data_IF_862516275146
#
_entry.id   IF_862516275146
#
_cell.length_a   1.000
_cell.length_b   1.000
_cell.length_c   1.000
_cell.angle_alpha   90.00
_cell.angle_beta   90.00
_cell.angle_gamma   90.00
#
_symmetry.space_group_name_H-M   'P 1'
#
loop_
_entity.id
_entity.type
_entity.pdbx_description
1 polymer ?
#
# COMPACT_ATOMS: atom_id res chain seq x y z
N UNK A 1 -99.26 -46.58 91.51
CA UNK A 1 -98.08 -45.88 91.65
C UNK A 1 -98.18 -44.38 92.20
N UNK A 2 -98.14 -44.10 93.21
CA UNK A 2 -98.11 -42.59 93.51
C UNK A 2 -97.73 -42.29 95.00
N UNK A 3 -97.81 -43.57 95.53
CA UNK A 3 -97.34 -43.62 97.17
C UNK A 3 -95.66 -43.84 97.14
N UNK A 4 -95.07 -44.63 96.34
CA UNK A 4 -93.51 -44.80 96.18
C UNK A 4 -92.61 -43.70 96.00
N UNK A 5 -93.01 -42.76 95.27
CA UNK A 5 -92.65 -41.34 95.03
C UNK A 5 -92.35 -40.35 96.52
N UNK A 6 -93.35 -40.56 96.83
CA UNK A 6 -93.74 -39.78 98.27
C UNK A 6 -92.27 -40.36 99.34
N UNK A 7 -92.51 -41.67 99.43
CA UNK A 7 -91.65 -42.28 100.53
C UNK A 7 -90.26 -42.11 100.03
N UNK A 8 -89.75 -41.36 98.98
CA UNK A 8 -88.27 -41.24 98.31
C UNK A 8 -88.13 -40.29 98.24
N UNK A 9 -88.94 -39.07 98.77
CA UNK A 9 -88.59 -37.84 99.02
C UNK A 9 -88.93 -37.63 100.26
N UNK A 10 -89.42 -38.25 100.82
CA UNK A 10 -89.22 -37.88 102.70
C UNK A 10 -88.01 -38.49 103.48
N UNK A 11 -87.16 -39.09 102.31
CA UNK A 11 -85.96 -39.83 102.97
C UNK A 11 -84.56 -38.66 102.84
N UNK A 12 -84.71 -37.85 102.06
CA UNK A 12 -83.93 -36.74 102.20
C UNK A 12 -84.05 -36.00 103.77
N UNK A 13 -82.84 -36.79 104.60
CA UNK A 13 -82.57 -36.35 105.72
C UNK A 13 -82.16 -34.86 105.20
N UNK A 14 -83.16 -33.86 105.66
CA UNK A 14 -83.05 -32.58 105.47
C UNK A 14 -82.58 -31.76 106.83
N UNK A 15 -81.93 -32.50 107.74
CA UNK A 15 -81.38 -32.07 108.95
C UNK A 15 -80.65 -33.24 109.54
N UNK A 16 -79.26 -33.17 108.76
CA UNK A 16 -78.30 -33.42 109.51
C UNK A 16 -77.36 -32.49 110.29
N UNK A 17 -78.07 -31.96 111.33
CA UNK A 17 -77.23 -31.86 112.51
C UNK A 17 -76.44 -32.21 113.16
N UNK A 18 -75.45 -32.79 112.11
CA UNK A 18 -74.00 -32.77 112.75
C UNK A 18 -73.35 -31.24 112.79
N UNK A 19 -73.06 -31.08 113.79
CA UNK A 19 -71.99 -29.21 114.49
C UNK A 19 -71.00 -29.79 113.69
N UNK A 20 -70.87 -30.48 112.61
CA UNK A 20 -69.07 -30.04 112.09
C UNK A 20 -68.94 -29.08 112.08
N UNK A 21 -68.25 -28.01 113.05
CA UNK A 21 -67.89 -26.82 112.53
C UNK A 21 -67.49 -26.39 111.47
N UNK A 22 -68.68 -25.57 110.55
CA UNK A 22 -67.65 -25.05 109.64
C UNK A 22 -67.03 -24.16 109.99
N UNK A 23 -65.28 -24.74 109.68
CA UNK A 23 -64.40 -23.98 110.12
C UNK A 23 -64.38 -22.75 108.93
N UNK A 24 -64.97 -21.81 109.05
CA UNK A 24 -64.96 -20.30 108.61
C UNK A 24 -63.54 -20.29 107.61
N UNK A 25 -63.66 -20.79 106.82
CA UNK A 25 -61.93 -20.39 106.24
C UNK A 25 -61.93 -19.22 106.21
N UNK A 26 -60.48 -18.29 106.93
CA UNK A 26 -60.61 -16.97 107.31
C UNK A 26 -60.97 -16.49 106.17
N UNK A 27 -62.67 -15.75 106.07
CA UNK A 27 -62.89 -15.19 104.68
C UNK A 27 -61.68 -14.14 104.42
N UNK A 28 -61.02 -14.79 103.85
CA UNK A 28 -59.53 -13.36 102.95
C UNK A 28 -60.46 -11.80 102.26
N UNK A 29 -60.88 -10.83 104.00
CA UNK A 29 -60.81 -10.03 103.69
C UNK A 29 -60.53 -8.74 102.61
N UNK A 30 -59.07 -9.43 101.87
CA UNK A 30 -58.00 -9.08 101.33
C UNK A 30 -58.04 -9.80 99.52
N UNK A 31 -59.27 -10.92 99.72
CA UNK A 31 -59.10 -11.46 98.07
C UNK A 31 -59.54 -10.94 97.02
N UNK A 32 -60.45 -9.66 97.39
CA UNK A 32 -60.91 -8.73 96.18
C UNK A 32 -60.09 -7.86 96.04
N UNK A 33 -58.54 -7.09 96.95
CA UNK A 33 -57.40 -7.21 96.86
C UNK A 33 -56.65 -7.65 95.94
N UNK A 34 -56.42 -8.93 96.15
CA UNK A 34 -55.46 -9.87 95.64
C UNK A 34 -56.17 -9.84 93.63
N UNK A 35 -57.23 -10.21 93.53
CA UNK A 35 -57.89 -10.42 92.50
C UNK A 35 -58.06 -9.20 91.66
N UNK A 36 -58.28 -7.70 92.34
CA UNK A 36 -58.07 -6.68 91.45
C UNK A 36 -56.19 -6.10 91.38
N UNK A 37 -55.40 -6.84 91.89
CA UNK A 37 -54.23 -6.85 91.97
C UNK A 37 -53.70 -7.30 91.09
N UNK A 38 -54.18 -9.00 90.60
CA UNK A 38 -53.76 -9.73 89.54
C UNK A 38 -54.41 -9.09 87.79
N UNK A 39 -55.51 -8.45 88.08
CA UNK A 39 -56.43 -7.80 86.79
C UNK A 39 -55.61 -6.69 86.59
N UNK A 40 -54.99 -5.63 87.63
CA UNK A 40 -54.21 -4.56 87.75
C UNK A 40 -52.83 -4.57 86.79
N UNK A 41 -52.37 -6.02 87.54
CA UNK A 41 -50.63 -6.17 86.71
C UNK A 41 -51.00 -7.02 85.59
N UNK A 42 -52.06 -7.64 85.38
CA UNK A 42 -51.99 -8.19 83.62
C UNK A 42 -52.52 -6.84 82.99
N UNK A 43 -53.37 -5.73 83.14
CA UNK A 43 -53.81 -5.05 82.35
C UNK A 43 -52.42 -3.99 81.95
N UNK A 44 -51.62 -3.82 83.30
CA UNK A 44 -50.43 -2.95 82.77
C UNK A 44 -49.11 -3.48 82.04
N UNK A 45 -49.09 -5.06 82.50
CA UNK A 45 -48.10 -5.49 80.97
C UNK A 45 -48.49 -5.48 79.85
N UNK A 46 -50.13 -6.14 80.05
CA UNK A 46 -50.72 -5.87 78.49
C UNK A 46 -50.80 -4.29 77.58
N UNK A 47 -51.20 -3.49 78.40
CA UNK A 47 -50.67 -1.92 78.47
C UNK A 47 -49.24 -2.00 77.68
N UNK A 48 -48.21 -2.14 78.47
CA UNK A 48 -46.78 -1.98 78.06
C UNK A 48 -46.48 -2.75 76.99
N UNK A 49 -47.14 -4.09 76.70
CA UNK A 49 -46.43 -4.31 75.42
C UNK A 49 -47.17 -4.05 73.99
N UNK A 50 -48.40 -3.75 74.82
CA UNK A 50 -49.32 -2.96 73.21
C UNK A 50 -48.45 -1.22 73.05
N UNK A 51 -47.91 -1.06 73.98
CA UNK A 51 -47.27 0.53 73.45
C UNK A 51 -45.95 -0.02 72.75
N UNK A 52 -45.16 -1.60 73.55
CA UNK A 52 -43.97 -1.28 72.78
C UNK A 52 -44.35 -1.98 71.24
N UNK A 53 -45.14 -2.68 70.85
CA UNK A 53 -45.76 -2.83 69.68
C UNK A 53 -46.26 -1.82 68.72
N UNK A 54 -46.86 -0.80 69.22
CA UNK A 54 -47.00 0.28 68.46
C UNK A 54 -46.39 1.16 68.13
N UNK A 55 -44.65 0.93 69.28
CA UNK A 55 -43.75 2.06 68.46
C UNK A 55 -42.75 1.07 68.04
N UNK A 56 -42.86 -0.03 67.94
CA UNK A 56 -42.52 -1.17 67.00
C UNK A 56 -42.87 -0.86 65.63
N UNK A 57 -44.33 -1.29 65.37
CA UNK A 57 -44.85 -0.62 64.09
C UNK A 57 -44.77 0.96 63.30
N UNK A 58 -44.67 1.60 64.78
CA UNK A 58 -44.24 2.78 64.28
C UNK A 58 -42.72 3.23 63.53
N UNK A 59 -41.96 2.21 63.97
CA UNK A 59 -40.60 2.33 63.46
C UNK A 59 -40.58 1.47 61.97
N UNK A 60 -41.29 0.23 61.67
CA UNK A 60 -41.30 -0.60 60.66
C UNK A 60 -42.12 0.70 59.61
N UNK A 61 -42.90 1.07 59.68
CA UNK A 61 -43.80 2.36 59.11
C UNK A 61 -43.27 3.41 58.56
N UNK A 62 -42.16 3.84 58.96
CA UNK A 62 -40.78 4.89 59.18
C UNK A 62 -39.54 4.22 57.92
N UNK A 63 -39.42 2.86 58.10
CA UNK A 63 -38.31 2.31 56.96
C UNK A 63 -39.19 2.20 55.90
N UNK A 64 -40.17 1.52 55.99
CA UNK A 64 -40.97 1.27 54.64
C UNK A 64 -41.30 2.53 53.74
N UNK A 65 -41.75 3.54 54.48
CA UNK A 65 -42.05 5.05 54.17
C UNK A 65 -40.36 5.52 52.87
N UNK A 66 -39.17 5.03 54.10
CA UNK A 66 -37.88 5.74 53.42
C UNK A 66 -37.93 4.30 52.05
N UNK A 67 -37.82 3.04 52.27
CA UNK A 67 -37.59 2.38 51.19
C UNK A 67 -38.06 3.03 50.02
N UNK A 68 -39.95 3.32 49.97
CA UNK A 68 -40.65 3.37 49.18
C UNK A 68 -40.54 4.46 48.54
N UNK A 69 -39.79 5.92 49.21
CA UNK A 69 -39.48 7.08 48.77
C UNK A 69 -37.97 6.46 47.62
N UNK A 70 -37.41 5.96 47.96
CA UNK A 70 -35.87 5.47 47.26
C UNK A 70 -36.54 4.80 46.02
N UNK A 71 -37.56 3.54 46.33
CA UNK A 71 -37.97 2.95 45.11
C UNK A 71 -38.48 4.21 43.91
N UNK A 72 -39.29 4.56 44.45
CA UNK A 72 -40.15 5.80 43.45
C UNK A 72 -38.85 6.29 42.80
N UNK A 73 -38.01 6.95 43.66
CA UNK A 73 -36.99 7.81 42.78
C UNK A 73 -36.51 7.38 41.73
N UNK A 74 -36.14 6.40 42.21
CA UNK A 74 -35.05 5.20 41.63
C UNK A 74 -35.88 4.64 40.37
N UNK A 75 -36.89 4.82 40.27
CA UNK A 75 -38.03 4.35 39.33
C UNK A 75 -38.08 5.64 38.04
N UNK A 76 -38.26 6.95 38.39
CA UNK A 76 -38.22 8.18 38.21
C UNK A 76 -37.00 8.16 36.67
N UNK A 77 -36.02 7.76 38.12
CA UNK A 77 -34.83 8.49 36.89
C UNK A 77 -34.71 6.95 36.01
N UNK A 78 -34.94 6.08 36.42
CA UNK A 78 -35.08 4.85 35.36
C UNK A 78 -35.93 5.32 34.19
N UNK A 79 -36.57 5.53 34.31
CA UNK A 79 -37.66 6.33 33.12
C UNK A 79 -37.06 7.37 32.29
N UNK A 80 -36.61 8.29 32.80
CA UNK A 80 -36.18 8.94 32.71
C UNK A 80 -34.61 9.19 31.43
N UNK A 81 -34.33 8.24 32.06
CA UNK A 81 -32.57 8.04 31.45
C UNK A 81 -33.75 6.62 30.19
N UNK A 82 -34.67 5.70 30.22
CA UNK A 82 -35.07 4.88 29.10
C UNK A 82 -36.03 6.12 28.27
N UNK A 83 -36.30 7.25 28.43
CA UNK A 83 -36.90 7.94 27.68
C UNK A 83 -35.63 8.59 26.86
N UNK A 84 -34.49 9.36 27.52
CA UNK A 84 -33.52 9.78 26.93
C UNK A 84 -32.99 8.71 26.04
N UNK A 85 -32.14 7.40 26.37
CA UNK A 85 -31.98 6.60 25.11
C UNK A 85 -33.04 6.14 23.82
N UNK A 86 -34.34 6.04 24.53
CA UNK A 86 -35.00 5.49 23.75
C UNK A 86 -35.16 6.84 22.09
N UNK A 87 -35.22 8.13 23.13
CA UNK A 87 -35.41 9.22 21.79
C UNK A 87 -34.04 9.70 21.33
N UNK A 88 -32.63 9.49 22.24
CA UNK A 88 -31.61 9.84 21.48
C UNK A 88 -31.34 8.73 20.46
N UNK A 89 -30.97 9.97 19.01
CA UNK A 89 -30.43 9.16 18.19
C UNK A 89 -28.88 8.87 17.87
N UNK A 90 -28.44 9.00 19.20
CA UNK A 90 -27.33 7.99 19.43
C UNK A 90 -26.76 6.82 18.70
N UNK A 91 -27.97 5.66 18.98
CA UNK A 91 -27.41 4.47 17.96
C UNK A 91 -27.41 4.66 16.60
N UNK A 92 -27.95 5.80 16.20
CA UNK A 92 -28.13 6.32 14.84
C UNK A 92 -26.86 6.99 14.30
N UNK A 93 -26.61 7.93 15.26
CA UNK A 93 -25.64 8.72 15.15
C UNK A 93 -23.85 7.81 15.30
N UNK A 94 -23.84 6.96 16.03
CA UNK A 94 -22.43 5.94 16.17
C UNK A 94 -22.31 5.19 15.12
N UNK A 95 -24.00 4.91 14.26
CA UNK A 95 -23.94 4.05 13.15
C UNK A 95 -23.33 4.81 11.76
N UNK A 96 -24.06 6.13 11.87
CA UNK A 96 -23.07 7.04 11.00
C UNK A 96 -22.17 7.16 10.92
N UNK A 97 -21.33 7.54 12.20
CA UNK A 97 -20.00 7.66 12.80
C UNK A 97 -19.38 6.25 11.79
N UNK A 98 -19.62 4.79 12.48
CA UNK A 98 -19.24 3.72 11.73
C UNK A 98 -19.02 3.88 10.15
N UNK A 99 -20.31 4.30 9.92
CA UNK A 99 -20.29 4.38 8.16
C UNK A 99 -19.62 5.23 7.53
N UNK A 100 -19.34 6.51 8.24
CA UNK A 100 -18.20 7.22 7.52
C UNK A 100 -16.83 6.32 7.91
N UNK A 101 -16.37 6.45 8.94
CA UNK A 101 -14.83 5.72 9.41
C UNK A 101 -15.37 4.46 8.21
N UNK A 102 -16.19 3.38 8.05
CA UNK A 102 -15.78 2.87 6.74
C UNK A 102 -15.58 3.35 5.42
N UNK A 103 -16.47 4.39 4.91
CA UNK A 103 -16.41 4.90 3.63
C UNK A 103 -14.58 6.22 3.83
N UNK A 104 -14.03 6.09 5.22
CA UNK A 104 -12.69 6.63 4.81
C UNK A 104 -11.37 5.57 4.52
N UNK A 105 -11.82 4.14 5.34
CA UNK A 105 -10.87 3.28 5.10
C UNK A 105 -10.75 2.58 3.82
N UNK A 106 -12.44 2.46 3.30
CA UNK A 106 -12.37 2.51 1.35
C UNK A 106 -11.20 4.02 0.68
N UNK A 107 -11.67 4.95 0.74
CA UNK A 107 -10.87 5.91 0.04
C UNK A 107 -9.78 5.93 0.42
N UNK A 108 -9.21 5.37 1.81
CA UNK A 108 -7.63 5.88 1.99
C UNK A 108 -7.10 4.29 1.00
N UNK A 109 -7.43 3.04 0.80
CA UNK A 109 -7.25 1.58 -0.20
C UNK A 109 -6.84 2.92 -1.31
N UNK A 110 -8.13 3.00 -1.37
CA UNK A 110 -8.28 3.39 -2.79
C UNK A 110 -6.72 4.37 -2.94
N UNK A 111 -6.62 5.51 -2.23
CA UNK A 111 -5.52 6.44 -2.26
C UNK A 111 -4.39 5.77 -2.80
N UNK A 112 -4.19 4.95 -1.78
CA UNK A 112 -2.87 3.69 -1.94
C UNK A 112 -2.64 3.09 -3.32
N UNK A 113 -4.41 2.46 -3.43
CA UNK A 113 -3.68 1.78 -4.76
C UNK A 113 -3.08 3.07 -5.91
N UNK A 114 -3.93 3.96 -5.90
CA UNK A 114 -3.31 5.31 -7.10
C UNK A 114 -1.86 5.90 -6.57
N UNK A 115 -1.54 5.51 -5.44
CA UNK A 115 -0.47 6.21 -5.67
C UNK A 115 1.06 5.17 -5.70
N UNK A 116 0.29 3.92 -5.92
CA UNK A 116 1.55 2.73 -6.16
C UNK A 116 1.05 2.87 -7.60
N UNK A 117 0.30 3.14 -8.60
CA UNK A 117 0.20 3.31 -9.99
C UNK A 117 0.65 4.46 -10.06
N UNK A 118 0.49 5.47 -9.85
CA UNK A 118 2.03 6.29 -9.68
C UNK A 118 2.97 6.43 -9.51
N UNK A 119 3.33 5.81 -8.41
CA UNK A 119 5.11 5.61 -8.36
C UNK A 119 5.64 4.51 -9.95
N UNK A 120 4.57 3.61 -10.20
CA UNK A 120 5.00 2.70 -11.35
C UNK A 120 4.69 3.64 -13.08
N UNK A 121 3.78 4.65 -12.40
CA UNK A 121 4.44 5.54 -13.84
C UNK A 121 5.44 6.19 -14.07
N UNK A 122 5.65 6.90 -13.00
CA UNK A 122 6.95 7.74 -12.77
C UNK A 122 7.91 6.75 -13.25
N UNK A 123 8.65 5.46 -12.49
CA UNK A 123 8.86 4.81 -13.17
C UNK A 123 9.36 4.41 -14.41
N UNK A 124 8.19 4.34 -15.25
CA UNK A 124 8.17 4.33 -16.84
C UNK A 124 8.70 5.11 -17.54
N UNK A 125 7.96 6.83 -16.94
CA UNK A 125 8.58 7.48 -17.30
C UNK A 125 9.88 8.44 -17.45
N UNK A 126 10.82 7.83 -16.06
CA UNK A 126 12.21 7.89 -16.35
C UNK A 126 12.98 6.68 -16.74
N UNK A 127 12.80 5.67 -16.97
CA UNK A 127 12.38 4.48 -18.34
C UNK A 127 12.80 5.27 -19.67
N UNK A 128 11.56 5.69 -20.31
CA UNK A 128 11.23 6.09 -21.63
C UNK A 128 12.51 6.96 -21.75
N UNK A 129 12.68 8.44 -20.56
CA UNK A 129 13.33 9.40 -20.82
C UNK A 129 14.80 9.00 -20.19
N UNK A 130 15.35 7.79 -20.20
CA UNK A 130 16.52 7.39 -20.17
C UNK A 130 16.86 6.67 -21.36
N UNK A 131 16.07 6.08 -21.91
CA UNK A 131 15.94 5.51 -23.41
C UNK A 131 16.16 6.02 -24.08
N UNK A 132 14.79 7.64 -24.35
CA UNK A 132 15.61 7.98 -25.19
C UNK A 132 16.80 9.22 -25.07
N UNK A 133 17.41 9.74 -24.04
CA UNK A 133 18.34 10.12 -23.98
C UNK A 133 19.45 8.85 -24.91
N UNK A 134 19.74 7.80 -24.29
CA UNK A 134 20.58 7.12 -24.62
C UNK A 134 20.31 6.83 -26.38
N UNK A 135 19.28 6.86 -26.87
CA UNK A 135 19.19 6.82 -28.45
C UNK A 135 19.48 8.20 -28.98
N UNK A 136 18.89 9.56 -28.32
CA UNK A 136 19.72 10.94 -28.99
C UNK A 136 21.49 10.37 -28.98
N UNK A 137 21.77 9.86 -28.19
CA UNK A 137 23.46 10.01 -27.76
C UNK A 137 24.06 9.23 -28.62
N UNK A 138 23.29 7.86 -29.35
CA UNK A 138 23.56 7.22 -30.43
C UNK A 138 23.65 7.59 -31.47
N UNK A 139 22.87 8.57 -31.94
CA UNK A 139 21.99 9.17 -33.29
C UNK A 139 23.43 9.94 -33.23
N UNK A 140 23.32 10.89 -32.24
CA UNK A 140 24.63 12.11 -32.14
C UNK A 140 25.77 11.12 -32.61
N UNK A 141 26.39 10.09 -32.07
CA UNK A 141 27.49 9.67 -32.43
C UNK A 141 27.74 8.77 -33.65
N UNK A 142 26.59 8.36 -34.23
CA UNK A 142 26.55 7.71 -35.44
C UNK A 142 27.02 9.12 -36.74
N UNK A 143 26.16 9.93 -36.55
CA UNK A 143 26.24 11.62 -37.46
C UNK A 143 27.71 11.87 -37.37
N UNK A 144 28.55 11.94 -35.84
CA UNK A 144 29.83 12.31 -35.52
C UNK A 144 30.78 11.40 -36.50
N UNK A 145 30.44 10.01 -36.68
CA UNK A 145 31.18 9.69 -37.44
C UNK A 145 31.16 8.96 -38.77
N UNK A 146 30.05 9.26 -39.13
CA UNK A 146 29.33 9.60 -40.50
C UNK A 146 29.92 11.21 -41.18
N UNK A 147 30.53 11.89 -40.43
CA UNK A 147 30.96 13.19 -40.48
C UNK A 147 32.29 13.19 -40.50
N UNK A 148 33.14 12.50 -39.41
CA UNK A 148 34.62 11.47 -39.58
C UNK A 148 34.74 11.12 -40.78
N UNK A 149 34.14 10.19 -41.09
CA UNK A 149 34.22 9.11 -42.15
C UNK A 149 34.51 10.01 -44.15
N UNK A 150 33.62 11.19 -43.80
CA UNK A 150 33.38 11.78 -44.96
C UNK A 150 34.53 12.70 -45.42
N UNK A 151 34.81 13.58 -43.80
CA UNK A 151 36.17 13.63 -44.07
C UNK A 151 37.47 13.32 -44.18
N UNK A 152 37.33 12.06 -43.45
CA UNK A 152 38.23 11.21 -44.14
C UNK A 152 38.51 10.86 -46.08
N UNK A 153 37.78 10.96 -46.40
CA UNK A 153 37.20 10.18 -47.64
C UNK A 153 37.53 11.28 -48.39
N UNK A 154 36.93 12.99 -47.94
CA UNK A 154 37.54 14.02 -48.57
C UNK A 154 38.76 14.40 -48.77
N UNK A 155 39.92 14.17 -47.53
CA UNK A 155 41.03 13.91 -47.68
C UNK A 155 42.28 13.09 -48.42
N UNK A 156 41.43 12.17 -48.77
CA UNK A 156 41.87 10.86 -48.97
C UNK A 156 41.80 11.13 -50.94
N UNK A 157 40.87 11.87 -51.07
CA UNK A 157 40.43 11.76 -52.62
C UNK A 157 41.43 13.13 -53.21
N UNK A 158 41.28 13.78 -51.99
CA UNK A 158 42.31 14.99 -52.25
C UNK A 158 43.90 14.72 -52.60
N UNK A 159 44.12 14.01 -50.99
CA UNK A 159 45.87 13.65 -51.67
C UNK A 159 46.00 12.35 -52.67
N UNK A 160 45.30 11.59 -53.38
CA UNK A 160 44.83 10.97 -54.67
C UNK A 160 45.43 11.38 -55.53
N UNK A 161 44.36 12.75 -55.66
CA UNK A 161 44.34 13.84 -56.74
C UNK A 161 45.34 14.38 -57.00
N UNK A 162 46.10 14.98 -56.09
CA UNK A 162 47.51 15.80 -55.54
C UNK A 162 48.52 14.43 -56.09
N UNK A 163 48.58 13.36 -55.68
CA UNK A 163 49.39 12.28 -55.95
C UNK A 163 49.42 11.91 -57.33
N UNK A 164 48.83 12.00 -58.09
CA UNK A 164 48.37 11.53 -59.73
C UNK A 164 48.82 13.20 -60.38
N UNK A 165 48.33 13.94 -60.16
CA UNK A 165 48.97 15.45 -60.37
C UNK A 165 50.21 15.34 -60.29
N UNK A 166 51.31 15.21 -59.18
CA UNK A 166 52.67 14.73 -59.03
C UNK A 166 53.56 14.18 -60.26
N UNK A 167 52.61 12.67 -59.75
CA UNK A 167 52.99 11.69 -61.20
C UNK A 167 52.59 11.95 -62.47
N UNK A 168 51.92 12.89 -62.76
CA UNK A 168 51.55 13.10 -64.28
C UNK A 168 52.77 14.67 -64.59
N UNK A 169 53.17 15.49 -63.79
CA UNK A 169 53.78 16.40 -63.99
C UNK A 169 55.37 15.89 -64.06
N UNK A 170 55.90 14.68 -63.02
CA UNK A 170 57.09 14.05 -63.22
C UNK A 170 56.93 13.34 -64.56
N UNK A 171 56.10 12.78 -65.11
CA UNK A 171 55.92 12.10 -66.31
C UNK A 171 56.09 12.91 -67.71
N UNK A 172 55.19 14.10 -67.36
CA UNK A 172 55.34 14.94 -68.57
C UNK A 172 57.00 15.84 -68.35
N UNK A 173 57.17 16.06 -67.66
CA UNK A 173 58.72 16.51 -67.47
C UNK A 173 59.77 15.55 -68.15
N UNK A 174 59.31 14.37 -67.79
CA UNK A 174 60.53 13.36 -68.33
C UNK A 174 60.70 13.41 -70.01
N UNK A 175 59.10 13.38 -70.19
CA UNK A 175 59.17 13.49 -71.44
C UNK A 175 59.06 14.85 -72.30
N UNK A 176 59.45 15.40 -71.55
CA UNK A 176 60.05 17.08 -72.32
C UNK A 176 61.66 16.78 -72.77
N UNK A 177 61.88 16.52 -71.10
CA UNK A 177 63.47 16.45 -70.98
C UNK A 177 63.96 15.23 -72.24
N UNK A 178 63.43 14.52 -72.43
CA UNK A 178 63.50 13.08 -73.83
C UNK A 178 63.26 13.74 -75.16
N UNK A 179 62.39 14.89 -74.89
CA UNK A 179 62.01 14.69 -76.49
C UNK A 179 63.25 16.31 -76.59
N UNK A 180 63.74 16.95 -75.58
CA UNK A 180 64.76 18.20 -75.58
C UNK A 180 66.22 17.01 -76.42
N UNK A 181 66.58 16.24 -76.13
CA UNK A 181 67.40 15.40 -75.96
C UNK A 181 67.45 14.88 -77.47
N UNK A 182 66.14 14.31 -77.98
CA UNK A 182 65.74 13.92 -79.34
C UNK A 182 66.05 15.45 -80.19
N UNK A 183 65.98 16.55 -79.82
CA UNK A 183 65.43 17.48 -80.67
C UNK A 183 66.98 18.00 -80.86
N UNK A 184 68.14 18.03 -79.97
CA UNK A 184 69.17 18.42 -79.94
C UNK A 184 70.18 17.31 -80.74
N UNK A 185 69.67 16.36 -80.40
CA UNK A 185 70.78 15.34 -81.16
C UNK A 185 70.52 15.51 -82.75
N UNK A 186 68.91 15.80 -82.90
CA UNK A 186 68.55 15.47 -84.83
C UNK A 186 69.00 17.04 -85.12
N UNK A 187 69.01 18.39 -84.27
CA UNK A 187 70.46 19.45 -84.85
C UNK A 187 71.52 19.00 -85.15
N UNK A 188 72.16 18.63 -84.00
CA UNK A 188 73.88 18.04 -84.36
C UNK A 188 73.54 17.41 -85.47
N UNK A 189 72.73 16.24 -86.04
CA UNK A 189 72.49 15.30 -87.06
C UNK A 189 72.49 16.42 -88.53
N UNK A 190 71.63 17.77 -88.32
CA UNK A 190 71.39 18.04 -89.27
C UNK A 190 72.43 18.68 -89.61
N UNK A 191 73.48 19.50 -88.60
CA UNK A 191 74.64 20.47 -88.50
C UNK A 191 75.45 19.77 -88.67
N UNK A 192 75.42 18.00 -88.83
CA UNK A 192 76.96 16.87 -89.25
C UNK A 192 75.97 17.03 -90.99
N UNK A 193 75.21 16.63 -91.21
CA UNK A 193 74.68 16.89 -92.80
C UNK A 193 75.04 18.01 -93.40
N UNK A 194 74.84 19.12 -92.68
CA UNK A 194 75.04 20.95 -93.85
C UNK A 194 76.33 20.38 -93.47
N UNK A 195 77.39 19.96 -93.03
CA UNK A 195 78.91 20.42 -92.85
C UNK A 195 79.33 19.13 -93.96
N UNK A 196 79.25 17.82 -93.92
CA UNK A 196 79.65 16.84 -94.55
C UNK A 196 78.59 15.85 -95.77
N UNK A 197 77.39 16.56 -95.79
CA UNK A 197 77.17 16.02 -96.79
C UNK A 197 76.24 14.75 -97.36
N UNK A 198 76.33 13.98 -95.93
CA UNK A 198 75.68 12.44 -95.66
C UNK A 198 75.32 12.49 -94.41
N UNK A 199 74.18 11.99 -93.94
CA UNK A 199 73.36 11.22 -92.63
C UNK A 199 73.68 10.27 -92.01
N UNK A 200 73.62 10.44 -90.43
CA UNK A 200 74.53 9.14 -89.88
C UNK A 200 73.65 7.78 -89.71
N UNK A 201 73.78 7.11 -90.20
CA UNK A 201 73.25 5.86 -90.50
C UNK A 201 72.58 5.65 -88.86
N UNK A 202 71.80 5.39 -88.53
CA UNK A 202 70.92 4.87 -87.39
C UNK A 202 72.39 3.65 -86.45
N UNK A 203 73.18 3.89 -85.75
CA UNK A 203 73.92 3.11 -84.66
C UNK A 203 72.70 2.16 -83.63
N UNK A 204 72.11 0.98 -84.05
CA UNK A 204 71.82 0.12 -83.12
C UNK A 204 71.62 0.59 -81.94
N UNK A 205 70.46 1.14 -81.62
CA UNK A 205 69.92 0.99 -79.99
C UNK A 205 69.90 -0.28 -79.18
N UNK A 206 70.35 -0.83 -78.99
CA UNK A 206 70.15 -2.18 -78.01
C UNK A 206 69.16 -1.68 -76.80
N UNK A 207 67.51 -1.48 -77.74
CA UNK A 207 66.15 -1.87 -76.76
C UNK A 207 65.67 -2.31 -77.02
N UNK A 208 65.26 -3.16 -75.69
CA UNK A 208 64.43 -4.38 -75.44
C UNK A 208 63.18 -3.17 -75.03
N UNK A 209 63.02 -2.59 -76.18
CA UNK A 209 61.45 -2.54 -76.34
C UNK A 209 61.00 -3.62 -77.34
N UNK A 210 59.79 -4.56 -77.23
CA UNK A 210 59.28 -5.11 -77.43
C UNK A 210 58.29 -4.55 -78.58
N UNK A 211 58.39 -4.74 -79.67
CA UNK A 211 57.59 -4.32 -80.90
C UNK A 211 56.38 -5.21 -80.45
N UNK A 212 55.26 -4.13 -81.22
CA UNK A 212 54.18 -4.16 -80.29
C UNK A 212 53.52 -5.34 -81.00
N UNK A 213 54.14 -6.18 -81.85
CA UNK A 213 53.73 -7.62 -82.60
C UNK A 213 53.95 -8.67 -81.63
N UNK A 214 55.40 -8.49 -80.86
CA UNK A 214 56.10 -9.50 -80.08
C UNK A 214 55.45 -9.40 -78.39
N UNK A 215 54.89 -8.53 -77.92
CA UNK A 215 53.89 -8.66 -76.41
C UNK A 215 52.77 -9.36 -76.70
N UNK A 216 52.97 -10.66 -76.53
CA UNK A 216 52.02 -11.73 -76.41
C UNK A 216 51.65 -11.56 -74.57
N UNK A 217 50.14 -10.81 -74.95
CA UNK A 217 49.72 -10.60 -73.12
C UNK A 217 49.53 -12.32 -72.96
N UNK A 218 50.08 -12.61 -71.74
CA UNK A 218 50.02 -14.08 -71.25
C UNK A 218 48.25 -13.39 -70.77
N UNK A 219 47.49 -14.25 -70.82
CA UNK A 219 45.83 -13.80 -70.74
C UNK A 219 45.60 -14.64 -69.86
N UNK A 220 46.18 -14.64 -68.41
CA UNK A 220 45.53 -15.77 -67.36
C UNK A 220 44.45 -15.46 -66.99
N UNK A 221 43.38 -16.01 -67.30
CA UNK A 221 42.03 -16.10 -67.40
C UNK A 221 41.31 -16.23 -65.85
N UNK A 222 42.58 -16.90 -65.32
CA UNK A 222 42.73 -16.97 -63.18
C UNK A 222 42.93 -15.99 -62.70
N UNK A 223 43.86 -15.08 -63.19
CA UNK A 223 43.69 -13.35 -62.52
C UNK A 223 42.44 -12.97 -62.77
N UNK A 224 41.70 -13.12 -63.84
CA UNK A 224 40.41 -12.59 -64.10
C UNK A 224 39.01 -12.72 -63.15
N UNK A 225 39.31 -14.30 -63.06
CA UNK A 225 38.42 -14.86 -62.31
C UNK A 225 38.14 -14.50 -60.96
N UNK A 226 39.54 -14.47 -60.30
CA UNK A 226 39.80 -13.85 -59.00
C UNK A 226 39.70 -12.25 -58.54
N UNK A 227 39.69 -11.63 -59.86
CA UNK A 227 39.29 -9.96 -59.32
C UNK A 227 37.85 -10.13 -59.27
N UNK A 228 37.14 -10.94 -60.43
CA UNK A 228 35.60 -10.57 -59.90
C UNK A 228 34.93 -11.61 -58.92
N UNK A 229 35.39 -12.27 -58.26
CA UNK A 229 35.58 -12.72 -57.25
C UNK A 229 35.67 -12.37 -56.08
N UNK A 230 36.17 -11.54 -56.09
CA UNK A 230 36.99 -10.56 -55.01
C UNK A 230 35.82 -9.50 -54.96
N UNK A 231 34.79 -8.86 -56.01
CA UNK A 231 33.83 -8.21 -55.81
C UNK A 231 32.41 -8.97 -55.52
N UNK A 232 32.66 -10.19 -55.17
CA UNK A 232 31.62 -10.38 -54.71
C UNK A 232 31.35 -11.02 -53.19
N UNK A 233 31.92 -10.80 -52.69
CA UNK A 233 32.31 -10.59 -50.85
C UNK A 233 32.87 -10.06 -50.17
N UNK A 234 31.91 -8.89 -50.73
CA UNK A 234 32.16 -7.50 -49.91
C UNK A 234 30.22 -7.10 -49.80
#
# INVERSE_FOLDING_TARGET
MLSSLKEKILNVTLFNTEEQQIKRNPVNINAGAELLAHFQNQWEDLHELNEKNAAEAAKAAGEIEKITKFVNDNKMNIALINHILSNSNLIKNIDKCTDTIQDLYGLSENLEKQLVELEVLIDQTNFEKLKNRHRYHLEQYEKRKEESFEKYKTELEKKHLKKVEEYEASKKALMQERQQVFQDAFKTDIEMYKNLGTVPSKINSNQNGALLEEIQLDFDQSELDQFFNDEENK
#
